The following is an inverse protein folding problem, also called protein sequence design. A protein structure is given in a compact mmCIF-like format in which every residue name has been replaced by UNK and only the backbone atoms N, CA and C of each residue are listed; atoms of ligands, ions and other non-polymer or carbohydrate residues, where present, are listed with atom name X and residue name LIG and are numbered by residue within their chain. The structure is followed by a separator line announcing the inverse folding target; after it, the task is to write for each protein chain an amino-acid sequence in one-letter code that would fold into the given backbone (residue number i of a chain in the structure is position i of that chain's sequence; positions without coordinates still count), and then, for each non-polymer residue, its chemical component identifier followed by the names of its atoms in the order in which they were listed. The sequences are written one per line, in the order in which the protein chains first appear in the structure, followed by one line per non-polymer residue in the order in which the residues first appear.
data_IF_175544746264
#
_entry.id   IF_175544746264
#
_cell.length_a   1.000
_cell.length_b   1.000
_cell.length_c   1.000
_cell.angle_alpha   90.00
_cell.angle_beta   90.00
_cell.angle_gamma   90.00
#
_symmetry.space_group_name_H-M   'P 1'
#
loop_
_entity.id
_entity.type
_entity.pdbx_description
1 polymer ?
#
# COMPACT_ATOMS: atom_id res chain seq x y z
N UNK A 1 -24.56 -10.61 6.28
CA UNK A 1 -23.30 -9.81 6.52
C UNK A 1 -22.09 -10.67 6.05
N UNK A 2 -22.20 -9.50 4.57
CA UNK A 2 -21.06 -10.28 3.13
C UNK A 2 -19.35 -9.60 3.64
N UNK A 3 -18.76 -10.50 3.45
CA UNK A 3 -17.68 -10.81 3.43
C UNK A 3 -17.05 -10.11 2.42
N UNK A 4 -16.39 -8.16 2.11
CA UNK A 4 -15.39 -8.17 0.99
C UNK A 4 -14.02 -8.55 1.24
N UNK A 5 -14.39 -9.83 0.47
CA UNK A 5 -12.75 -10.04 -0.19
C UNK A 5 -12.12 -9.30 -0.65
N UNK A 6 -10.93 -8.34 -0.11
CA UNK A 6 -10.04 -7.30 -0.75
C UNK A 6 -8.56 -8.15 -0.98
N UNK A 7 -8.37 -9.60 -0.99
CA UNK A 7 -6.98 -10.10 -1.18
C UNK A 7 -7.01 -10.40 -2.73
N UNK A 8 -6.32 -9.81 -3.21
CA UNK A 8 -5.38 -10.24 -4.79
C UNK A 8 -4.60 -11.50 -4.60
N UNK A 9 -5.15 -12.67 -4.54
CA UNK A 9 -4.79 -13.79 -5.10
C UNK A 9 -5.23 -14.46 -6.18
N UNK A 10 -4.64 -14.10 -7.53
CA UNK A 10 -4.92 -14.46 -8.52
C UNK A 10 -5.25 -16.18 -8.59
N UNK A 11 -6.52 -17.19 -8.60
CA UNK A 11 -6.84 -18.38 -8.62
C UNK A 11 -7.54 -18.52 -10.17
N UNK A 12 -6.10 -19.03 -10.63
CA UNK A 12 -6.61 -19.51 -12.37
C UNK A 12 -4.98 -20.13 -12.96
N UNK A 13 -5.29 -21.63 -13.45
CA UNK A 13 -4.55 -22.45 -13.55
C UNK A 13 -3.51 -22.31 -15.43
N UNK A 14 -3.70 -20.99 -15.73
CA UNK A 14 -3.12 -21.01 -16.81
C UNK A 14 -1.98 -20.41 -17.06
N UNK A 15 -0.72 -20.85 -17.56
CA UNK A 15 0.34 -20.31 -17.92
C UNK A 15 1.92 -21.23 -17.64
N UNK A 16 1.66 -21.85 -16.79
CA UNK A 16 2.77 -22.81 -15.91
C UNK A 16 3.29 -23.71 -15.68
N UNK A 17 2.43 -24.52 -16.63
CA UNK A 17 2.78 -26.14 -16.87
C UNK A 17 3.92 -26.56 -17.44
N UNK A 18 5.02 -26.50 -16.99
CA UNK A 18 6.30 -27.15 -17.47
C UNK A 18 7.40 -27.83 -16.17
N UNK A 19 8.29 -28.55 -16.96
CA UNK A 19 7.95 -29.79 -15.46
C UNK A 19 9.44 -28.83 -14.52
N UNK A 20 10.07 -27.45 -15.40
CA UNK A 20 11.08 -26.66 -15.13
C UNK A 20 10.36 -25.98 -13.97
N UNK A 21 9.09 -25.33 -13.54
CA UNK A 21 8.34 -24.99 -13.46
C UNK A 21 8.01 -25.80 -11.61
N UNK A 22 8.00 -26.66 -12.02
CA UNK A 22 7.61 -27.57 -10.62
C UNK A 22 8.70 -27.84 -9.73
N UNK A 23 9.84 -27.32 -10.21
CA UNK A 23 11.55 -27.54 -10.07
C UNK A 23 11.55 -25.75 -8.84
N UNK A 24 11.30 -24.90 -9.24
CA UNK A 24 11.36 -23.32 -9.15
C UNK A 24 9.96 -23.59 -7.84
N UNK A 25 8.90 -24.12 -8.01
CA UNK A 25 8.06 -23.94 -6.94
C UNK A 25 8.42 -24.54 -5.82
N UNK A 26 9.01 -26.19 -5.93
CA UNK A 26 9.73 -26.87 -4.92
C UNK A 26 11.05 -25.96 -4.09
N UNK A 27 11.34 -25.03 -4.30
CA UNK A 27 12.41 -23.88 -4.19
C UNK A 27 11.45 -23.04 -3.24
N UNK A 28 10.43 -22.99 -3.06
CA UNK A 28 9.48 -22.14 -2.42
C UNK A 28 8.76 -22.76 -1.48
N UNK A 29 8.11 -24.21 -1.47
CA UNK A 29 8.03 -25.23 -0.72
C UNK A 29 9.41 -25.18 0.03
N UNK A 30 10.05 -25.31 0.05
CA UNK A 30 11.27 -25.44 0.92
C UNK A 30 11.75 -24.33 1.83
N UNK A 31 11.73 -23.37 0.75
CA UNK A 31 11.80 -22.19 1.20
C UNK A 31 10.65 -21.49 2.82
N UNK A 32 9.28 -21.63 2.12
CA UNK A 32 8.18 -21.83 3.09
C UNK A 32 8.68 -22.72 4.37
N UNK A 33 9.00 -24.09 4.23
CA UNK A 33 9.09 -24.80 5.43
C UNK A 33 10.35 -24.34 6.05
N UNK A 34 11.42 -24.15 5.29
CA UNK A 34 12.38 -23.23 6.32
C UNK A 34 12.44 -22.18 7.04
N UNK A 35 11.45 -21.39 6.48
CA UNK A 35 10.60 -20.19 6.86
C UNK A 35 9.78 -20.43 7.86
N UNK A 36 9.07 -21.24 7.65
CA UNK A 36 8.21 -22.10 8.81
C UNK A 36 8.89 -22.43 10.08
N UNK A 37 10.03 -23.01 9.93
CA UNK A 37 10.74 -23.43 10.68
C UNK A 37 11.38 -22.61 11.71
N UNK A 38 11.67 -21.42 11.20
CA UNK A 38 12.47 -20.37 11.61
C UNK A 38 11.51 -19.10 12.48
N UNK A 39 10.19 -19.33 11.77
CA UNK A 39 9.21 -17.89 12.18
C UNK A 39 8.86 -19.30 13.47
N UNK A 40 8.67 -20.75 13.31
CA UNK A 40 8.05 -21.58 14.71
C UNK A 40 9.27 -21.48 15.70
N UNK A 41 10.63 -20.87 15.41
CA UNK A 41 11.75 -20.98 15.97
C UNK A 41 11.75 -18.96 16.57
N UNK A 42 11.14 -18.60 15.88
CA UNK A 42 10.34 -17.14 16.14
C UNK A 42 9.39 -16.60 16.88
N UNK A 43 8.46 -17.95 16.64
CA UNK A 43 7.23 -17.52 17.13
C UNK A 43 7.37 -18.34 18.78
N UNK A 44 8.52 -18.54 18.92
CA UNK A 44 8.92 -18.85 20.98
C UNK A 44 9.54 -17.02 20.95
N UNK A 45 9.36 -16.29 20.05
CA UNK A 45 9.11 -14.82 20.65
C UNK A 45 7.81 -14.04 20.54
N UNK A 46 6.61 -14.83 20.57
CA UNK A 46 5.65 -14.00 20.56
C UNK A 46 5.15 -14.17 21.85
N UNK A 47 6.08 -14.21 22.99
CA UNK A 47 6.35 -13.83 24.51
C UNK A 47 5.98 -12.69 24.26
N UNK A 48 5.06 -11.99 25.03
CA UNK A 48 4.92 -10.85 25.68
C UNK A 48 5.88 -9.52 25.08
N UNK A 49 5.63 -9.01 24.30
CA UNK A 49 6.79 -8.04 23.59
C UNK A 49 6.77 -7.00 24.44
N UNK A 50 7.77 -7.15 25.40
CA UNK A 50 8.07 -6.05 26.53
C UNK A 50 7.72 -4.71 25.65
N UNK A 51 6.02 -3.71 26.20
CA UNK A 51 5.59 -2.54 25.31
C UNK A 51 6.99 -2.16 25.49
N UNK A 52 7.83 -2.02 26.60
CA UNK A 52 8.76 -1.31 27.23
C UNK A 52 10.29 -1.37 26.04
N UNK A 53 10.35 -2.63 25.66
CA UNK A 53 12.02 -2.97 24.82
C UNK A 53 11.22 -2.09 23.59
N UNK A 54 11.83 -1.17 23.00
CA UNK A 54 11.79 -0.69 21.97
C UNK A 54 13.39 -1.16 21.25
N UNK A 55 13.45 -2.11 20.40
CA UNK A 55 15.08 -2.31 20.27
C UNK A 55 15.17 -1.10 19.05
N UNK A 56 14.32 -0.28 18.28
CA UNK A 56 14.88 0.93 17.93
C UNK A 56 14.68 2.25 18.55
N UNK A 57 14.84 2.78 19.97
CA UNK A 57 14.59 3.05 20.93
C UNK A 57 15.68 4.65 20.18
N UNK A 58 15.38 5.74 19.93
CA UNK A 58 16.44 6.35 19.42
C UNK A 58 15.69 7.93 20.60
N UNK A 59 17.23 7.84 21.47
CA UNK A 59 16.65 8.50 22.95
C UNK A 59 16.20 10.06 22.64
N UNK A 60 16.95 10.36 21.46
CA UNK A 60 16.29 12.06 21.24
C UNK A 60 15.67 11.80 20.45
N UNK A 61 14.48 10.85 20.20
CA UNK A 61 13.56 11.24 19.71
C UNK A 61 12.40 11.94 20.88
N UNK A 62 11.39 12.86 19.63
CA UNK A 62 10.76 14.17 20.06
C UNK A 62 9.34 13.33 19.88
N UNK A 63 8.17 12.83 20.93
CA UNK A 63 7.10 12.15 21.00
C UNK A 63 6.09 13.54 20.30
N UNK A 64 5.23 13.51 19.29
CA UNK A 64 4.40 14.16 18.57
C UNK A 64 3.03 13.69 19.05
N UNK A 65 2.56 14.96 19.77
CA UNK A 65 1.45 15.24 20.65
C UNK A 65 0.52 15.98 19.39
N UNK A 66 -0.70 15.76 19.08
CA UNK A 66 -1.28 16.20 18.45
C UNK A 66 -3.27 16.18 18.58
N UNK A 67 -3.89 17.00 19.03
CA UNK A 67 -5.28 17.09 19.22
C UNK A 67 -5.59 16.65 17.89
N UNK A 68 -7.36 15.78 17.91
CA UNK A 68 -8.01 15.62 16.86
C UNK A 68 -8.10 16.55 15.82
N UNK A 69 -8.42 16.39 14.73
CA UNK A 69 -7.98 17.49 13.59
C UNK A 69 -7.22 18.25 13.75
N UNK A 70 -5.39 17.71 14.07
CA UNK A 70 -4.08 18.76 13.79
C UNK A 70 -3.76 17.85 12.93
N UNK A 71 -2.79 18.53 11.75
CA UNK A 71 -2.27 17.73 10.64
C UNK A 71 -0.77 18.10 11.01
N UNK A 72 0.18 16.88 10.68
CA UNK A 72 1.97 16.96 10.86
C UNK A 72 1.78 16.88 9.14
N UNK A 73 3.09 17.71 9.20
CA UNK A 73 3.60 17.37 7.85
C UNK A 73 5.39 16.98 8.13
N UNK A 74 5.58 15.50 7.62
CA UNK A 74 6.80 15.00 7.49
C UNK A 74 7.40 14.98 6.49
N UNK A 75 8.74 15.09 6.13
CA UNK A 75 9.70 14.79 5.18
C UNK A 75 10.02 13.35 4.90
N UNK A 76 9.79 12.97 3.48
CA UNK A 76 10.60 11.40 3.31
C UNK A 76 11.66 11.21 4.05
N UNK A 77 12.52 12.06 4.62
CA UNK A 77 13.71 11.43 5.40
C UNK A 77 14.10 11.80 6.53
N UNK A 78 12.52 11.94 6.89
CA UNK A 78 12.63 12.18 8.40
C UNK A 78 12.93 10.95 9.04
N UNK A 79 13.41 10.63 9.87
CA UNK A 79 13.12 9.90 10.89
C UNK A 79 12.06 9.49 11.90
N UNK A 80 11.43 8.57 12.01
CA UNK A 80 10.23 8.60 12.65
C UNK A 80 9.61 6.98 12.86
N UNK A 81 8.79 6.48 13.94
CA UNK A 81 8.05 5.89 13.93
C UNK A 81 7.21 5.68 14.93
N UNK A 82 5.79 4.98 15.01
CA UNK A 82 4.82 5.16 15.43
C UNK A 82 5.26 4.07 16.82
N UNK A 83 4.84 5.36 18.17
CA UNK A 83 5.24 5.41 19.41
C UNK A 83 4.20 4.55 19.73
N UNK A 84 4.33 3.90 21.02
CA UNK A 84 3.68 2.57 21.89
C UNK A 84 2.09 3.53 22.23
N UNK A 85 1.14 3.06 21.89
CA UNK A 85 -0.05 2.93 22.56
C UNK A 85 -0.20 2.48 23.77
N UNK A 86 -0.38 3.48 25.00
CA UNK A 86 -0.51 3.34 26.28
C UNK A 86 -1.18 3.93 26.75
N UNK A 87 -2.41 4.00 26.17
CA UNK A 87 -3.67 4.39 26.41
C UNK A 87 -4.97 2.88 26.15
N UNK A 88 -5.98 2.77 26.53
CA UNK A 88 -7.17 1.83 27.14
C UNK A 88 -8.10 1.58 25.24
N UNK A 89 -7.89 2.92 24.30
CA UNK A 89 -8.17 3.29 23.27
C UNK A 89 -7.45 2.93 22.11
N UNK A 90 -7.98 2.27 20.91
CA UNK A 90 -7.26 2.38 19.59
C UNK A 90 -6.80 4.05 19.22
N UNK A 91 -5.50 4.14 18.88
CA UNK A 91 -5.45 5.51 18.24
C UNK A 91 -5.21 4.54 16.42
N UNK A 92 -5.75 5.69 15.68
CA UNK A 92 -6.07 5.75 14.47
C UNK A 92 -5.71 7.25 14.08
N UNK A 93 -4.76 7.28 12.85
CA UNK A 93 -4.05 8.12 12.14
C UNK A 93 -4.72 7.94 10.73
N UNK A 94 -4.45 8.93 9.72
CA UNK A 94 -5.19 8.62 8.10
C UNK A 94 -2.98 9.52 7.60
N UNK A 95 -2.65 8.49 7.21
CA UNK A 95 -1.42 8.70 6.23
C UNK A 95 -1.16 9.61 4.87
N UNK A 96 -1.84 10.07 3.95
CA UNK A 96 -1.48 10.26 2.87
C UNK A 96 -0.52 10.78 3.03
N UNK A 97 0.67 9.91 1.99
CA UNK A 97 1.52 10.20 1.42
C UNK A 97 1.56 10.60 -0.53
N UNK A 98 2.75 11.52 -0.30
CA UNK A 98 2.96 12.01 -1.80
C UNK A 98 4.02 11.43 -2.30
N UNK A 99 4.08 11.27 -3.51
CA UNK A 99 5.29 11.01 -4.23
C UNK A 99 5.51 11.75 -5.86
N UNK A 100 6.82 12.14 -6.06
CA UNK A 100 7.16 12.74 -7.33
C UNK A 100 6.38 11.85 -8.40
N UNK A 101 5.55 12.43 -9.59
CA UNK A 101 5.25 12.15 -10.21
C UNK A 101 5.79 10.94 -11.20
N UNK A 102 6.78 10.91 -11.04
CA UNK A 102 7.52 9.68 -12.00
C UNK A 102 7.60 8.60 -11.08
N UNK A 103 7.48 8.52 -9.87
CA UNK A 103 7.24 7.30 -9.23
C UNK A 103 6.33 6.88 -8.53
N UNK A 104 6.13 5.32 -8.71
CA UNK A 104 5.13 4.77 -8.26
C UNK A 104 4.50 4.58 -7.47
N UNK A 105 2.99 5.09 -7.16
CA UNK A 105 2.53 5.13 -5.86
C UNK A 105 2.55 3.73 -4.87
N UNK A 106 2.53 3.96 -3.50
CA UNK A 106 2.43 2.26 -2.78
C UNK A 106 0.87 1.51 -2.93
N UNK A 107 -0.30 2.35 -3.35
CA UNK A 107 -1.37 2.22 -3.41
C UNK A 107 -1.58 2.42 -5.16
N UNK A 108 -2.06 1.50 -6.01
CA UNK A 108 -2.75 1.96 -7.18
C UNK A 108 -3.85 2.47 -7.13
N UNK A 109 -4.24 3.88 -6.86
CA UNK A 109 -5.40 4.36 -6.73
C UNK A 109 -6.20 4.51 -7.89
N UNK A 110 -5.41 4.45 -9.35
CA UNK A 110 -6.25 4.58 -10.60
C UNK A 110 -6.90 3.21 -10.89
N UNK A 111 -6.66 1.96 -10.46
CA UNK A 111 -7.10 0.45 -9.81
C UNK A 111 -8.26 0.60 -8.86
N UNK A 112 -7.58 1.09 -7.35
CA UNK A 112 -8.28 0.60 -6.58
C UNK A 112 -9.31 1.92 -6.46
N UNK A 113 -9.69 2.62 -6.94
CA UNK A 113 -11.07 4.18 -6.99
C UNK A 113 -11.71 3.51 -8.29
N UNK A 114 -12.79 3.06 -8.27
CA UNK A 114 -13.94 3.09 -9.15
C UNK A 114 -13.43 4.40 -10.00
N UNK A 115 -13.89 3.83 -11.40
CA UNK A 115 -14.01 5.30 -12.48
C UNK A 115 -14.86 5.88 -12.01
N UNK A 116 -16.52 5.84 -11.39
CA UNK A 116 -17.43 6.29 -11.58
C UNK A 116 -17.30 7.10 -10.50
N UNK A 117 -16.75 6.89 -8.94
CA UNK A 117 -16.33 7.52 -7.86
C UNK A 117 -15.14 8.90 -8.46
N UNK A 118 -14.23 8.13 -9.41
CA UNK A 118 -12.85 8.91 -9.60
C UNK A 118 -13.68 10.21 -10.47
N UNK A 119 -14.68 9.69 -11.18
CA UNK A 119 -14.93 11.02 -12.16
C UNK A 119 -15.95 12.24 -11.15
N UNK A 120 -16.58 11.76 -10.20
CA UNK A 120 -17.25 13.16 -9.36
C UNK A 120 -15.93 13.65 -8.18
N UNK A 121 -14.45 13.18 -8.34
CA UNK A 121 -13.72 13.68 -7.18
C UNK A 121 -13.46 15.35 -8.34
N UNK A 122 -13.06 16.31 -7.11
CA UNK A 122 -12.31 17.22 -7.60
C UNK A 122 -11.32 17.46 -8.45
N UNK A 123 -10.98 17.95 -9.53
CA UNK A 123 -9.68 17.85 -10.75
C UNK A 123 -8.42 17.07 -9.82
N UNK A 124 -7.98 17.96 -8.96
CA UNK A 124 -6.98 18.39 -8.40
C UNK A 124 -6.48 16.79 -7.75
N UNK A 125 -7.96 16.09 -7.25
CA UNK A 125 -7.66 14.87 -6.14
C UNK A 125 -7.83 13.55 -7.31
N UNK A 126 -8.64 14.03 -8.60
CA UNK A 126 -7.99 13.30 -9.71
C UNK A 126 -6.51 12.88 -10.38
N UNK A 127 -5.85 13.93 -9.90
CA UNK A 127 -4.26 14.40 -10.49
C UNK A 127 -3.85 13.40 -9.63
N UNK A 128 -3.81 14.02 -8.26
CA UNK A 128 -2.81 12.86 -7.37
C UNK A 128 -3.10 11.47 -7.04
N UNK A 129 -4.76 10.92 -7.66
CA UNK A 129 -4.74 9.58 -7.58
C UNK A 129 -4.00 8.64 -9.03
N UNK A 130 -3.80 9.83 -9.90
CA UNK A 130 -3.19 8.97 -10.96
C UNK A 130 -3.69 9.33 -12.30
N UNK A 131 -4.89 10.37 -12.38
CA UNK A 131 -5.01 10.78 -13.63
C UNK A 131 -4.54 11.97 -14.03
N UNK A 132 -3.27 12.35 -14.18
CA UNK A 132 -2.50 13.37 -14.55
C UNK A 132 -1.14 12.59 -15.74
N UNK A 133 -0.88 13.39 -16.26
CA UNK A 133 0.57 13.11 -17.27
C UNK A 133 1.74 14.20 -16.83
N UNK A 134 2.88 13.58 -15.76
CA UNK A 134 3.96 14.65 -15.42
C UNK A 134 5.07 14.20 -16.99
N UNK A 135 5.46 15.65 -17.15
CA UNK A 135 6.01 15.43 -18.39
C UNK A 135 7.23 14.88 -18.19
N UNK A 136 7.79 15.16 -19.67
CA UNK A 136 7.39 14.61 -20.95
C UNK A 136 6.65 13.38 -21.20
N UNK A 137 6.71 12.72 -20.82
CA UNK A 137 5.64 11.22 -21.35
C UNK A 137 5.51 10.36 -20.33
N UNK A 138 5.08 10.63 -19.40
CA UNK A 138 4.48 9.55 -17.92
C UNK A 138 3.32 9.67 -17.70
N UNK A 139 2.13 8.87 -17.69
CA UNK A 139 0.83 8.75 -17.14
C UNK A 139 0.06 8.68 -18.47
N UNK A 140 -0.12 7.97 -19.36
CA UNK A 140 -0.47 7.92 -20.44
C UNK A 140 -1.69 6.65 -19.98
N UNK A 141 -3.02 6.69 -20.84
CA UNK A 141 -3.34 5.61 -21.12
C UNK A 141 -3.75 5.98 -22.49
N UNK A 142 -3.89 4.32 -23.16
CA UNK A 142 -3.81 4.65 -24.72
C UNK A 142 -3.07 5.58 -25.47
N UNK A 143 -2.28 6.32 -25.08
CA UNK A 143 -1.31 7.40 -25.75
C UNK A 143 -1.86 8.87 -25.82
N UNK A 144 -3.10 8.45 -24.48
CA UNK A 144 -3.85 10.04 -24.44
C UNK A 144 -3.99 10.71 -23.24
N UNK A 145 -4.43 11.59 -22.63
CA UNK A 145 -4.44 12.12 -20.94
C UNK A 145 -5.48 11.11 -20.55
N UNK A 146 -5.13 10.72 -19.31
CA UNK A 146 -5.91 9.47 -18.60
C UNK A 146 -7.13 9.73 -18.13
N UNK A 147 -7.30 11.26 -18.17
CA UNK A 147 -8.44 11.86 -17.59
C UNK A 147 -9.77 11.48 -18.89
N UNK A 148 -9.53 11.25 -19.77
CA UNK A 148 -10.60 10.68 -20.93
C UNK A 148 -10.94 9.48 -20.38
N UNK A 149 -10.72 8.52 -20.08
CA UNK A 149 -10.95 6.94 -19.40
C UNK A 149 -11.74 7.16 -18.47
N UNK A 150 -12.03 8.70 -17.59
CA UNK A 150 -13.10 8.32 -17.13
C UNK A 150 -15.06 9.26 -17.34
N UNK A 151 -14.39 9.07 -19.10
CA UNK A 151 -15.53 9.86 -19.80
C UNK A 151 -16.31 8.72 -20.29
N UNK A 152 -17.67 8.72 -19.77
CA UNK A 152 -18.71 7.92 -20.11
C UNK A 152 -18.23 7.87 -21.70
N UNK A 153 -17.96 6.25 -22.17
CA UNK A 153 -17.91 5.99 -24.05
C UNK A 153 -19.21 6.57 -24.66
N UNK A 154 -19.27 7.24 -24.78
CA UNK A 154 -20.02 7.56 -26.17
C UNK A 154 -19.90 6.80 -27.14
N UNK A 155 -20.23 5.64 -27.13
CA UNK A 155 -20.68 4.69 -28.72
C UNK A 155 -21.67 5.71 -29.32
N UNK A 156 -20.47 5.81 -30.39
CA UNK A 156 -20.77 6.58 -31.49
C UNK A 156 -22.18 5.24 -32.30
N UNK A 157 -23.23 5.86 -32.97
CA UNK A 157 -24.23 4.68 -33.12
C UNK A 157 -23.10 4.57 -34.36
#
# INVERSE_FOLDING_TARGET
MEQLDGYCERAGFELWAEPINAVTNMAFLLAAFALGRYLKAVETQTGTRDPDADPGAHPDAIQICLAPGSLMLAKGTLWHSGGANKSDAPRLILTPQYCPGWVRPLENMSLSVPKEIAAELPQRARELIGYSIHPPFMGYVDGVHPQKSLQAETKNP
#
